data_IF_015052574777
#
_entry.id   IF_015052574777
#
_cell.length_a   1.000
_cell.length_b   1.000
_cell.length_c   1.000
_cell.angle_alpha   90.00
_cell.angle_beta   90.00
_cell.angle_gamma   90.00
#
_symmetry.space_group_name_H-M   'P 1'
#
loop_
_entity.id
_entity.type
_entity.pdbx_description
1 polymer ?
#
# COMPACT_ATOMS: atom_id res chain seq x y z
N UNK A 1 -40.33 12.98 35.63
CA UNK A 1 -41.43 13.76 35.72
C UNK A 1 -41.76 15.23 34.76
N UNK A 2 -42.30 14.86 33.38
CA UNK A 2 -42.94 15.74 32.75
C UNK A 2 -41.33 15.67 31.34
N UNK A 3 -41.69 16.28 30.02
CA UNK A 3 -42.49 16.03 28.75
C UNK A 3 -42.00 16.19 28.08
N UNK A 4 -41.99 15.38 26.58
CA UNK A 4 -43.00 15.01 25.78
C UNK A 4 -42.86 16.67 24.47
N UNK A 5 -42.73 16.11 23.76
CA UNK A 5 -42.75 16.52 22.04
C UNK A 5 -42.00 15.75 20.80
N UNK A 6 -42.96 15.25 20.57
CA UNK A 6 -43.54 14.72 18.99
C UNK A 6 -43.10 15.26 17.43
N UNK A 7 -43.09 14.26 16.33
CA UNK A 7 -43.66 14.61 15.40
C UNK A 7 -43.48 15.39 14.14
N UNK A 8 -43.24 14.37 13.51
CA UNK A 8 -44.02 14.82 11.34
C UNK A 8 -42.54 14.31 10.81
N UNK A 9 -42.82 13.24 9.80
CA UNK A 9 -43.59 13.37 8.35
C UNK A 9 -42.55 13.99 7.54
N UNK A 10 -42.63 13.06 6.74
CA UNK A 10 -43.03 13.17 5.40
C UNK A 10 -42.41 12.01 4.28
N UNK A 11 -43.18 11.30 3.54
CA UNK A 11 -43.66 10.54 2.52
C UNK A 11 -43.98 11.38 0.98
N UNK A 12 -43.40 10.73 -0.07
CA UNK A 12 -44.17 10.68 -1.23
C UNK A 12 -43.91 11.47 -2.71
N UNK A 13 -43.95 10.38 -3.40
CA UNK A 13 -44.31 11.44 -5.02
C UNK A 13 -42.67 11.01 -6.03
N UNK A 14 -42.60 10.61 -7.06
CA UNK A 14 -43.42 10.12 -8.87
C UNK A 14 -42.94 10.66 -9.07
N UNK A 15 -42.29 10.30 -10.43
CA UNK A 15 -42.88 9.80 -11.93
C UNK A 15 -42.28 9.17 -12.49
N UNK A 16 -43.25 7.75 -13.03
CA UNK A 16 -42.82 7.80 -14.58
C UNK A 16 -42.54 8.60 -15.82
N UNK A 17 -41.24 7.72 -16.80
CA UNK A 17 -41.69 8.76 -17.72
C UNK A 17 -41.05 7.59 -18.81
N UNK A 18 -41.89 7.31 -20.21
CA UNK A 18 -41.76 5.65 -20.77
C UNK A 18 -41.02 6.94 -22.27
N UNK A 19 -40.37 6.16 -23.05
CA UNK A 19 -40.14 6.92 -24.27
C UNK A 19 -39.39 5.49 -25.15
N UNK A 20 -39.63 5.63 -26.69
CA UNK A 20 -40.06 4.32 -27.60
C UNK A 20 -39.07 4.79 -28.62
N UNK A 21 -38.34 3.46 -29.03
CA UNK A 21 -38.39 3.67 -30.79
C UNK A 21 -36.98 4.57 -31.33
N UNK A 22 -36.43 4.41 -32.11
CA UNK A 22 -36.03 3.23 -33.65
C UNK A 22 -34.86 3.63 -34.01
N UNK A 23 -34.60 2.33 -35.26
CA UNK A 23 -33.71 1.32 -35.13
C UNK A 23 -32.47 2.43 -36.37
N UNK A 24 -31.61 1.70 -36.52
CA UNK A 24 -30.29 1.73 -38.01
C UNK A 24 -29.72 0.46 -37.85
N UNK A 25 -29.58 0.11 -38.95
CA UNK A 25 -28.45 -1.41 -39.18
C UNK A 25 -27.29 -0.80 -39.75
N UNK A 26 -26.32 -1.05 -39.19
CA UNK A 26 -25.17 -0.65 -39.60
C UNK A 26 -24.52 -1.86 -40.75
N UNK A 27 -23.64 -2.16 -42.15
CA UNK A 27 -23.05 -3.25 -42.53
C UNK A 27 -21.73 -3.79 -42.63
N UNK A 28 -21.46 -5.22 -42.29
CA UNK A 28 -20.03 -5.36 -42.38
C UNK A 28 -19.89 -5.28 -43.55
N UNK A 29 -17.96 -4.15 -43.55
CA UNK A 29 -17.14 -4.58 -44.86
C UNK A 29 -16.84 -5.70 -44.89
N UNK A 30 -16.17 -5.98 -45.46
CA UNK A 30 -15.01 -7.14 -45.72
C UNK A 30 -13.55 -6.99 -45.81
N UNK A 31 -12.77 -7.97 -45.46
CA UNK A 31 -11.52 -8.21 -45.65
C UNK A 31 -10.19 -7.61 -45.07
N UNK A 32 -9.24 -7.42 -44.79
CA UNK A 32 -8.02 -7.49 -44.72
C UNK A 32 -7.49 -8.43 -43.34
N UNK A 33 -6.80 -9.78 -43.91
CA UNK A 33 -5.80 -10.95 -43.43
C UNK A 33 -4.85 -10.24 -42.76
N UNK A 34 -4.37 -9.53 -41.41
CA UNK A 34 -2.71 -9.31 -41.49
C UNK A 34 -2.51 -9.89 -40.06
N UNK A 35 -1.58 -11.19 -40.44
CA UNK A 35 -0.88 -12.10 -39.61
C UNK A 35 0.29 -11.19 -38.66
N UNK A 36 -0.31 -10.61 -37.10
CA UNK A 36 0.42 -10.08 -35.95
C UNK A 36 -0.11 -10.97 -35.41
N UNK A 37 0.49 -12.11 -34.75
CA UNK A 37 0.95 -12.64 -33.23
C UNK A 37 0.38 -12.09 -32.13
N UNK A 38 -0.77 -12.68 -31.82
CA UNK A 38 -1.60 -12.26 -31.12
C UNK A 38 -0.89 -13.96 -29.67
N UNK A 39 0.17 -13.00 -28.59
CA UNK A 39 0.74 -13.41 -27.83
C UNK A 39 -0.71 -13.37 -26.61
N UNK A 40 -0.86 -14.74 -26.69
CA UNK A 40 -2.15 -14.79 -25.71
C UNK A 40 -1.23 -15.04 -24.54
N UNK A 41 -1.12 -14.42 -23.73
CA UNK A 41 -0.62 -13.64 -22.12
C UNK A 41 -1.74 -12.55 -21.80
N UNK A 42 -2.80 -12.99 -21.38
CA UNK A 42 -4.33 -12.50 -21.02
C UNK A 42 -3.47 -12.74 -19.40
N UNK A 43 -2.66 -12.15 -18.81
CA UNK A 43 -1.97 -11.86 -17.69
C UNK A 43 -3.25 -12.41 -16.64
N UNK A 44 -3.19 -13.49 -16.11
CA UNK A 44 -4.56 -13.93 -15.30
C UNK A 44 -3.62 -12.85 -13.78
N UNK A 45 -5.23 -11.59 -13.50
CA UNK A 45 -4.16 -10.92 -12.33
C UNK A 45 -3.28 -11.65 -11.12
N UNK A 46 -1.99 -11.49 -11.07
CA UNK A 46 -1.03 -12.26 -10.49
C UNK A 46 -1.30 -11.43 -9.22
N UNK A 47 -1.88 -12.22 -8.04
CA UNK A 47 -2.39 -11.61 -6.79
C UNK A 47 -1.22 -12.18 -5.99
N UNK A 48 0.18 -10.80 -5.81
CA UNK A 48 1.19 -11.74 -4.45
C UNK A 48 0.39 -11.56 -3.38
N UNK A 49 -0.14 -12.61 -2.87
CA UNK A 49 -0.79 -12.48 -1.48
C UNK A 49 0.32 -13.86 -0.65
N UNK A 50 0.71 -13.37 0.86
CA UNK A 50 0.95 -14.78 1.68
C UNK A 50 0.47 -14.22 2.47
N UNK A 51 -0.15 -15.40 3.26
CA UNK A 51 -0.29 -15.13 4.74
C UNK A 51 0.92 -15.24 5.70
N UNK A 52 0.09 -14.25 6.79
CA UNK A 52 0.88 -14.38 8.30
C UNK A 52 1.49 -12.83 8.34
N UNK A 53 2.53 -12.56 9.11
CA UNK A 53 3.04 -11.21 9.62
C UNK A 53 3.32 -10.86 8.52
N UNK A 54 3.83 -9.01 9.01
CA UNK A 54 4.25 -8.61 7.79
C UNK A 54 6.12 -8.00 7.78
N UNK A 55 6.50 -9.15 9.16
CA UNK A 55 7.67 -8.80 9.38
C UNK A 55 8.37 -10.50 7.78
N UNK A 56 7.07 -11.40 7.63
CA UNK A 56 7.75 -12.69 6.91
C UNK A 56 7.47 -11.84 5.47
N UNK A 57 6.69 -10.80 4.70
CA UNK A 57 6.46 -10.49 4.17
C UNK A 57 7.40 -9.25 3.66
N UNK A 58 8.19 -8.46 4.63
CA UNK A 58 9.23 -7.88 3.97
C UNK A 58 10.47 -8.12 3.85
N UNK A 59 10.69 -9.80 4.94
CA UNK A 59 11.82 -10.19 4.38
C UNK A 59 11.48 -11.44 3.13
N UNK A 60 10.74 -11.05 2.27
CA UNK A 60 10.60 -11.84 1.20
C UNK A 60 10.81 -10.48 0.00
N UNK A 61 10.59 -9.76 0.26
CA UNK A 61 10.33 -8.20 -0.74
C UNK A 61 11.98 -7.87 -1.14
N UNK A 62 11.57 -7.43 -2.60
CA UNK A 62 12.98 -6.49 -3.27
C UNK A 62 12.80 -4.90 -2.52
N UNK A 63 13.67 -4.82 -1.95
CA UNK A 63 13.92 -3.44 -1.26
C UNK A 63 15.24 -2.80 -1.84
N UNK A 64 14.92 -1.74 -1.64
CA UNK A 64 16.32 -0.60 -2.04
C UNK A 64 16.90 0.29 -0.16
N UNK A 65 17.80 0.28 -0.24
CA UNK A 65 18.50 0.59 0.79
C UNK A 65 18.20 2.50 0.75
N UNK A 66 18.11 2.80 -0.10
CA UNK A 66 17.41 4.16 -0.12
C UNK A 66 16.13 4.82 -0.72
N UNK A 67 15.21 3.04 -0.27
CA UNK A 67 14.17 3.02 -0.73
C UNK A 67 13.19 3.61 0.40
N UNK A 68 11.83 3.52 0.37
CA UNK A 68 11.10 3.38 1.24
C UNK A 68 9.71 2.35 1.24
N UNK A 69 9.59 1.70 2.00
CA UNK A 69 7.98 1.02 1.96
C UNK A 69 6.70 1.96 2.98
N UNK A 70 5.56 1.62 1.51
CA UNK A 70 4.44 2.48 2.22
C UNK A 70 2.96 1.56 2.17
N UNK A 71 2.46 1.69 2.68
CA UNK A 71 0.73 0.73 2.69
C UNK A 71 -0.04 1.61 2.02
N UNK A 72 -0.73 1.44 1.34
CA UNK A 72 -1.88 2.44 0.15
C UNK A 72 -2.34 2.18 1.10
N UNK A 73 -3.80 3.19 0.82
CA UNK A 73 -5.03 3.25 1.19
C UNK A 73 -5.84 2.08 0.17
N UNK A 74 -5.33 1.01 -0.91
CA UNK A 74 -5.89 0.01 -1.59
C UNK A 74 -5.82 -0.97 -0.58
N UNK A 75 -4.63 -1.00 0.37
CA UNK A 75 -4.43 -2.22 1.35
C UNK A 75 -3.04 -3.05 0.63
N UNK A 76 -2.37 -2.42 -0.09
CA UNK A 76 -1.35 -2.88 -1.17
C UNK A 76 -0.43 -2.39 -0.19
N UNK A 77 1.04 -3.61 0.64
CA UNK A 77 2.14 -3.24 0.18
C UNK A 77 2.86 -2.95 -0.41
N UNK A 78 3.59 -1.49 -0.80
CA UNK A 78 4.57 -1.75 -1.34
C UNK A 78 6.18 -1.12 -0.95
N UNK A 79 7.46 -1.54 -2.25
CA UNK A 79 8.43 -0.89 -1.95
C UNK A 79 8.82 -0.12 -2.83
N UNK A 80 9.76 0.64 -2.63
CA UNK A 80 9.67 1.91 -3.23
C UNK A 80 11.21 1.99 -3.92
N UNK A 81 11.83 1.95 -5.02
CA UNK A 81 13.29 2.86 -4.98
C UNK A 81 13.61 3.86 -4.54
N UNK A 82 14.11 5.23 -4.29
CA UNK A 82 14.77 6.49 -3.74
C UNK A 82 13.71 7.11 -5.09
N UNK A 83 13.62 7.38 -6.04
CA UNK A 83 13.00 8.01 -6.80
C UNK A 83 11.08 7.79 -7.11
N UNK A 84 10.76 6.89 -6.25
CA UNK A 84 9.46 6.96 -5.93
C UNK A 84 9.29 5.72 -7.11
N UNK A 85 9.55 4.97 -7.65
CA UNK A 85 9.36 3.86 -8.84
C UNK A 85 9.20 2.53 -7.84
N UNK A 86 7.92 1.97 -7.81
CA UNK A 86 7.62 0.49 -6.86
C UNK A 86 8.45 -0.46 -7.21
N UNK A 87 9.04 -1.01 -6.77
CA UNK A 87 10.40 -2.19 -6.96
C UNK A 87 9.29 -3.63 -6.73
N UNK A 88 8.73 -3.63 -5.35
CA UNK A 88 8.00 -4.67 -5.21
C UNK A 88 6.61 -4.55 -4.66
N UNK A 89 5.56 -5.51 -4.60
CA UNK A 89 4.07 -5.40 -4.10
C UNK A 89 3.79 -6.72 -3.35
N UNK A 90 2.90 -6.51 -2.27
CA UNK A 90 2.20 -7.62 -1.64
C UNK A 90 0.82 -6.83 -1.49
N UNK A 91 -0.49 -7.82 -1.38
CA UNK A 91 -1.68 -7.37 -1.85
C UNK A 91 -2.06 -7.66 -0.22
N UNK A 92 -2.43 -7.03 0.98
CA UNK A 92 -2.69 -7.42 2.30
C UNK A 92 -4.39 -7.84 2.70
N UNK A 93 -4.41 -8.93 3.25
CA UNK A 93 -5.30 -9.17 3.60
C UNK A 93 -5.94 -8.42 4.66
N UNK A 94 -7.53 -7.92 5.36
CA UNK A 94 -7.83 -7.03 5.77
C UNK A 94 -7.53 -6.88 7.18
N UNK A 95 -6.77 -8.41 8.36
CA UNK A 95 -6.54 -8.70 9.19
C UNK A 95 -5.06 -8.09 9.31
N UNK A 96 -3.86 -8.35 8.29
CA UNK A 96 -2.91 -7.66 8.09
C UNK A 96 -2.87 -6.49 8.04
N UNK A 97 -3.42 -5.84 7.57
CA UNK A 97 -3.57 -4.30 7.31
C UNK A 97 -3.96 -3.99 8.52
N UNK A 98 -5.44 -4.43 8.89
CA UNK A 98 -5.69 -3.53 10.03
C UNK A 98 -4.44 -3.89 11.85
N UNK A 99 -3.90 -4.98 11.49
CA UNK A 99 -2.55 -5.06 12.32
C UNK A 99 -1.68 -4.07 12.56
N UNK A 100 -1.41 -3.95 10.72
CA UNK A 100 -0.27 -3.03 10.30
C UNK A 100 -0.86 -1.27 10.75
N UNK A 101 -1.96 -1.18 10.63
CA UNK A 101 -2.50 0.06 10.59
C UNK A 101 -2.67 0.58 12.79
N UNK A 102 -2.60 -0.71 13.04
CA UNK A 102 -2.80 -0.23 14.76
C UNK A 102 -1.41 -0.09 15.13
N UNK A 103 -0.41 -1.19 14.47
CA UNK A 103 1.12 -1.12 15.15
C UNK A 103 1.91 0.61 14.49
N UNK A 104 1.50 0.74 13.54
CA UNK A 104 1.82 1.98 12.61
C UNK A 104 1.55 3.47 13.31
N UNK A 105 -0.68 3.48 13.82
CA UNK A 105 -0.67 4.85 14.70
C UNK A 105 0.26 4.56 16.31
N UNK A 106 0.45 3.40 16.82
CA UNK A 106 1.31 2.92 17.84
C UNK A 106 2.57 3.68 17.83
N UNK A 107 3.31 3.25 16.42
CA UNK A 107 4.39 4.27 16.20
C UNK A 107 5.15 5.68 15.83
N UNK A 108 3.83 6.48 15.62
CA UNK A 108 3.86 7.47 14.98
C UNK A 108 3.59 7.82 16.50
N UNK A 109 2.66 7.97 17.10
CA UNK A 109 1.97 8.36 18.79
C UNK A 109 3.69 8.46 19.28
N UNK A 110 4.25 7.49 19.27
CA UNK A 110 5.49 7.07 20.31
C UNK A 110 6.54 8.27 19.76
N UNK A 111 6.58 8.77 18.40
CA UNK A 111 7.61 9.40 17.80
C UNK A 111 7.19 11.21 18.35
N UNK A 112 6.31 11.31 19.02
CA UNK A 112 5.67 12.61 19.69
C UNK A 112 5.65 13.53 18.50
N UNK A 113 5.57 13.53 17.30
CA UNK A 113 5.43 13.79 16.15
C UNK A 113 3.40 14.20 15.82
N UNK A 114 2.83 15.04 15.31
CA UNK A 114 1.88 14.96 14.95
C UNK A 114 1.46 13.13 14.04
N UNK A 115 0.68 12.97 14.02
CA UNK A 115 0.45 11.83 13.36
C UNK A 115 -0.56 12.08 11.91
N UNK A 116 0.06 11.56 11.05
CA UNK A 116 -0.26 11.57 9.87
C UNK A 116 -2.20 11.33 9.16
N UNK A 117 -2.98 12.21 8.67
CA UNK A 117 -4.49 11.45 8.59
C UNK A 117 -4.49 10.41 7.89
N UNK A 118 -4.03 10.08 7.23
CA UNK A 118 -3.48 8.86 6.14
C UNK A 118 -3.33 7.52 7.54
N UNK A 119 -2.84 7.71 8.45
CA UNK A 119 -2.68 6.78 9.84
C UNK A 119 -4.01 6.73 10.05
N UNK A 120 -4.31 8.00 10.86
CA UNK A 120 -5.41 8.14 11.52
C UNK A 120 -6.85 7.06 10.83
N UNK A 121 -7.02 7.73 9.21
CA UNK A 121 -8.07 6.94 8.63
C UNK A 121 -7.77 5.57 8.17
N UNK A 122 -6.49 5.02 8.29
CA UNK A 122 -6.27 3.52 8.17
C UNK A 122 -6.39 3.04 9.58
N UNK A 123 -6.07 3.48 10.49
CA UNK A 123 -6.38 2.69 11.81
C UNK A 123 -7.30 2.27 12.50
N UNK A 124 -8.42 3.86 12.26
CA UNK A 124 -9.64 3.95 12.22
C UNK A 124 -10.70 3.10 11.04
N UNK A 125 -10.18 2.88 9.89
CA UNK A 125 -10.82 1.60 9.37
C UNK A 125 -11.43 0.80 9.93
N UNK A 126 -12.70 0.32 9.48
CA UNK A 126 -13.54 -0.46 10.15
C UNK A 126 -12.76 -1.70 9.12
N UNK A 127 -12.02 -3.02 10.25
CA UNK A 127 -12.28 -4.44 9.78
C UNK A 127 -12.98 -5.02 9.07
N UNK A 128 -11.84 -5.28 7.43
CA UNK A 128 -12.90 -5.71 6.60
C UNK A 128 -13.26 -4.76 5.43
N UNK A 129 -12.93 -3.56 6.02
CA UNK A 129 -13.18 -2.55 4.68
C UNK A 129 -12.62 -2.26 3.29
N UNK A 130 -11.52 -2.30 3.72
CA UNK A 130 -10.04 -2.64 2.34
C UNK A 130 -9.53 -4.11 2.70
N UNK A 131 -9.27 -4.64 1.60
CA UNK A 131 -9.04 -5.62 1.05
C UNK A 131 -7.79 -5.74 -0.21
N UNK A 132 -6.83 -5.60 -0.01
CA UNK A 132 -5.24 -5.56 -0.80
C UNK A 132 -5.64 -6.87 -2.11
N UNK A 133 -5.85 -7.81 -1.60
CA UNK A 133 -6.16 -8.97 -2.48
C UNK A 133 -7.03 -8.73 -3.68
N UNK A 134 -8.10 -7.55 -3.52
CA UNK A 134 -9.08 -7.33 -3.93
C UNK A 134 -8.13 -5.98 -5.46
N UNK A 135 -6.73 -5.81 -5.23
CA UNK A 135 -6.23 -5.38 -6.25
C UNK A 135 -5.46 -5.58 -7.20
N UNK A 136 -5.87 -6.35 -8.32
CA UNK A 136 -5.57 -6.84 -9.35
C UNK A 136 -4.86 -6.31 -10.75
N UNK A 137 -5.75 -4.49 -10.64
CA UNK A 137 -4.73 -4.17 -11.84
C UNK A 137 -3.59 -3.86 -11.70
N UNK A 138 -2.76 -4.38 -12.86
CA UNK A 138 -1.33 -3.52 -12.88
C UNK A 138 -0.71 -2.38 -12.63
N UNK A 139 -1.68 -1.81 -13.28
CA UNK A 139 -1.57 -0.17 -13.40
C UNK A 139 -1.52 0.30 -11.56
N UNK A 140 -2.71 -0.33 -11.38
CA UNK A 140 -3.24 0.22 -9.62
C UNK A 140 -1.95 -0.34 -8.83
N UNK A 141 -1.36 -1.49 -9.03
CA UNK A 141 0.12 -1.87 -8.54
C UNK A 141 1.30 -1.25 -8.38
N UNK A 142 1.67 -0.81 -9.69
CA UNK A 142 3.01 -0.08 -9.88
C UNK A 142 2.88 1.68 -10.18
N UNK A 143 1.63 1.99 -11.05
CA UNK A 143 1.50 3.47 -11.25
C UNK A 143 0.62 4.20 -10.41
N UNK A 144 1.06 4.01 -9.50
CA UNK A 144 0.21 4.79 -7.72
C UNK A 144 0.69 6.58 -8.34
N UNK A 145 -0.40 7.21 -8.48
CA UNK A 145 -0.81 8.88 -7.95
C UNK A 145 -0.12 9.21 -6.94
N UNK A 146 -0.71 8.60 -5.94
CA UNK A 146 0.13 9.05 -4.51
C UNK A 146 1.84 7.98 -4.64
N UNK A 147 2.52 8.99 -4.31
CA UNK A 147 4.26 8.32 -4.37
C UNK A 147 4.74 8.84 -2.83
N UNK A 148 5.57 8.22 -2.15
CA UNK A 148 6.34 8.54 -1.42
C UNK A 148 7.63 9.52 -1.41
N UNK A 149 7.80 10.91 -1.28
CA UNK A 149 8.65 11.78 -1.48
C UNK A 149 9.33 11.49 -0.81
N UNK A 150 10.41 10.70 -1.40
CA UNK A 150 11.51 10.43 -0.39
C UNK A 150 12.48 11.20 -0.64
N UNK A 151 13.33 11.93 0.44
CA UNK A 151 14.26 13.39 0.16
C UNK A 151 15.21 12.87 -0.44
N UNK A 152 15.85 11.72 -0.87
CA UNK A 152 16.85 10.88 -1.63
C UNK A 152 16.69 11.36 -2.77
N UNK A 153 15.37 11.49 -3.37
CA UNK A 153 14.88 11.64 -5.05
C UNK A 153 15.47 12.45 -5.56
N UNK A 154 15.76 13.44 -4.93
CA UNK A 154 16.40 14.83 -5.49
C UNK A 154 18.02 14.90 -5.82
N UNK A 155 18.46 13.92 -5.33
CA UNK A 155 19.75 14.00 -5.65
C UNK A 155 20.79 12.23 -6.11
N UNK A 156 20.61 12.67 -7.63
CA UNK A 156 21.16 11.73 -8.58
C UNK A 156 20.52 10.57 -8.62
N UNK A 157 20.85 9.76 -9.99
CA UNK A 157 21.30 8.38 -9.98
C UNK A 157 21.39 7.69 -9.15
N UNK A 158 21.10 7.89 -7.72
CA UNK A 158 21.65 6.82 -6.78
C UNK A 158 21.86 5.53 -6.89
N UNK A 159 22.90 4.89 -7.91
CA UNK A 159 23.04 3.58 -7.74
C UNK A 159 23.09 2.76 -6.18
N UNK A 160 22.31 3.34 -5.38
CA UNK A 160 21.68 2.28 -4.27
C UNK A 160 21.68 1.01 -4.34
N UNK A 161 22.42 -0.21 -4.47
CA UNK A 161 21.82 -1.30 -5.04
C UNK A 161 20.76 -1.51 -3.68
N UNK A 162 19.75 -2.48 -4.62
CA UNK A 162 19.22 -3.32 -4.08
C UNK A 162 19.75 -3.89 -3.54
N UNK A 163 18.49 -4.37 -2.58
CA UNK A 163 19.68 -5.08 -0.98
C UNK A 163 20.10 -6.80 -1.92
N UNK A 164 21.30 -6.98 -1.89
CA UNK A 164 21.37 -7.88 -3.08
C UNK A 164 21.28 -9.20 -2.59
N UNK A 165 20.83 -10.14 -3.25
CA UNK A 165 19.83 -11.63 -2.87
C UNK A 165 21.13 -11.83 -1.78
N UNK A 166 22.08 -11.89 -1.25
CA UNK A 166 23.42 -12.11 -0.17
C UNK A 166 23.34 -11.90 0.91
N UNK A 167 22.86 -10.18 0.82
CA UNK A 167 22.40 -9.17 2.12
C UNK A 167 21.13 -9.69 1.80
N UNK A 168 20.36 -9.77 1.18
CA UNK A 168 18.38 -10.34 2.08
C UNK A 168 18.55 -11.71 2.43
N UNK A 169 19.37 -12.45 2.34
CA UNK A 169 19.72 -13.61 3.31
C UNK A 169 20.37 -13.22 4.72
N UNK A 170 21.44 -11.99 4.70
CA UNK A 170 21.74 -11.85 5.76
C UNK A 170 21.39 -11.06 6.55
N UNK A 171 20.15 -10.32 6.13
CA UNK A 171 18.73 -9.58 5.96
C UNK A 171 17.74 -10.68 6.67
N UNK A 172 17.49 -11.36 6.58
CA UNK A 172 16.97 -12.22 6.51
C UNK A 172 17.36 -13.16 8.14
N UNK A 173 18.73 -13.00 8.37
CA UNK A 173 19.01 -13.76 9.63
C UNK A 173 19.37 -12.24 10.75
N UNK A 174 19.54 -11.68 9.94
CA UNK A 174 19.31 -9.91 11.14
C UNK A 174 18.19 -9.51 11.57
N UNK A 175 16.85 -10.08 10.35
CA UNK A 175 15.73 -10.03 10.84
C UNK A 175 15.15 -11.23 12.00
N UNK A 176 15.67 -12.18 11.94
CA UNK A 176 15.30 -13.41 13.12
C UNK A 176 16.11 -13.41 14.20
N UNK A 177 16.77 -12.37 14.34
CA UNK A 177 17.91 -12.06 15.50
C UNK A 177 16.92 -10.39 15.96
N UNK A 178 16.33 -9.42 15.10
CA UNK A 178 15.84 -8.24 15.21
C UNK A 178 14.39 -9.09 16.11
N UNK A 179 13.84 -10.14 15.70
CA UNK A 179 12.52 -11.05 16.63
C UNK A 179 12.67 -11.17 17.84
N UNK A 180 13.89 -11.88 17.98
CA UNK A 180 13.91 -12.44 19.19
C UNK A 180 14.81 -11.80 20.10
N UNK A 181 15.15 -10.36 19.90
CA UNK A 181 16.49 -9.44 20.17
C UNK A 181 15.09 -8.37 21.21
N UNK A 182 15.04 -8.49 22.79
CA UNK A 182 14.34 -7.73 23.37
C UNK A 182 14.59 -5.76 23.62
N UNK A 183 15.54 -5.65 22.71
CA UNK A 183 16.42 -4.26 23.02
C UNK A 183 16.33 -3.09 21.75
N UNK A 184 15.76 -3.17 21.07
CA UNK A 184 15.65 -1.72 19.80
C UNK A 184 14.20 -1.71 19.80
N UNK A 185 13.40 -1.84 20.68
CA UNK A 185 12.33 -0.26 20.54
C UNK A 185 12.55 0.82 20.23
N UNK A 186 13.94 1.54 20.63
CA UNK A 186 14.05 2.92 20.42
C UNK A 186 14.04 3.01 19.02
N UNK A 187 14.54 2.35 18.05
CA UNK A 187 14.28 2.97 16.44
C UNK A 187 13.18 3.17 16.92
N UNK A 188 11.80 2.62 17.27
CA UNK A 188 10.55 2.92 16.24
C UNK A 188 9.94 3.91 16.67
N UNK A 189 9.04 4.39 15.57
CA UNK A 189 8.98 5.80 15.81
C UNK A 189 9.92 6.82 15.49
N UNK A 190 11.25 6.89 15.14
CA UNK A 190 12.42 7.37 14.59
C UNK A 190 11.88 8.22 13.37
N UNK A 191 11.74 9.52 13.12
CA UNK A 191 11.49 10.22 11.90
C UNK A 191 12.75 9.30 10.36
N UNK A 192 12.46 9.00 9.26
CA UNK A 192 13.76 8.39 8.44
C UNK A 192 13.00 9.09 7.40
N UNK A 193 14.42 9.73 6.21
CA UNK A 193 14.26 9.52 5.24
C UNK A 193 13.94 8.57 4.03
N UNK A 194 14.71 7.68 4.30
CA UNK A 194 15.18 6.46 3.85
C UNK A 194 15.44 5.13 5.17
N UNK A 195 15.46 3.81 4.12
CA UNK A 195 14.99 2.46 4.75
C UNK A 195 16.04 2.39 5.83
N UNK A 196 17.20 2.55 4.81
CA UNK A 196 18.67 2.82 5.74
C UNK A 196 19.00 4.06 6.99
N UNK A 197 18.24 4.71 7.04
CA UNK A 197 18.01 5.81 8.27
C UNK A 197 17.60 4.49 9.36
N UNK A 198 16.88 3.15 9.34
CA UNK A 198 16.50 2.52 10.47
C UNK A 198 16.92 1.14 10.40
N UNK A 199 17.59 0.67 9.28
CA UNK A 199 18.57 -0.09 9.39
C UNK A 199 20.08 0.20 10.34
N UNK A 200 20.30 -0.85 11.32
CA UNK A 200 19.77 -1.84 11.74
C UNK A 200 18.95 -2.50 12.72
N UNK A 201 18.36 -1.09 13.20
CA UNK A 201 17.88 -1.55 14.26
C UNK A 201 16.53 -1.87 14.00
N UNK A 202 15.66 -1.09 12.93
CA UNK A 202 14.39 -1.45 12.45
C UNK A 202 14.30 -1.28 10.97
N UNK A 203 13.44 -1.97 10.78
CA UNK A 203 13.26 -2.82 9.17
C UNK A 203 12.78 -2.03 7.96
N UNK A 204 12.03 -1.30 8.62
CA UNK A 204 11.50 -0.45 7.70
C UNK A 204 11.06 0.80 7.74
N UNK A 205 11.04 1.83 6.82
CA UNK A 205 10.87 3.32 6.83
C UNK A 205 9.38 3.24 5.95
N UNK A 206 8.44 3.54 7.40
CA UNK A 206 7.08 3.68 6.35
C UNK A 206 6.56 5.16 6.49
N UNK A 207 6.00 5.08 5.15
CA UNK A 207 5.49 6.26 4.59
C UNK A 207 3.93 6.49 4.50
N UNK A 208 2.92 6.76 5.17
CA UNK A 208 1.69 6.60 4.99
C UNK A 208 0.92 7.15 4.06
N UNK A 209 0.85 7.20 3.04
CA UNK A 209 -0.06 8.00 2.19
C UNK A 209 0.92 9.24 1.56
N UNK A 210 2.17 8.55 1.67
CA UNK A 210 3.19 9.86 1.07
C UNK A 210 4.17 10.43 1.98
N UNK A 211 4.57 11.67 1.46
CA UNK A 211 5.68 12.89 2.61
C UNK A 211 5.33 13.72 3.45
N UNK A 212 6.29 14.10 4.21
CA UNK A 212 7.43 14.16 3.82
C UNK A 212 8.62 13.73 4.61
N UNK A 213 8.18 12.59 5.03
CA UNK A 213 9.04 11.89 6.20
C UNK A 213 8.20 10.53 7.02
N UNK A 214 9.06 9.33 6.42
CA UNK A 214 8.61 8.17 6.96
C UNK A 214 9.29 8.31 8.95
N UNK A 215 8.26 6.84 9.26
CA UNK A 215 9.09 6.42 10.70
C UNK A 215 9.31 5.33 10.62
N UNK A 216 10.37 5.04 11.60
CA UNK A 216 11.28 3.40 11.84
C UNK A 216 10.08 2.77 12.30
N UNK A 217 10.35 1.64 11.69
CA UNK A 217 9.20 0.39 12.17
C UNK A 217 9.90 -0.67 12.29
N UNK A 218 8.91 -1.61 13.69
CA UNK A 218 9.49 -3.32 13.47
C UNK A 218 8.00 -3.87 13.52
N UNK A 219 7.92 -4.98 12.73
CA UNK A 219 7.03 -5.38 12.89
C UNK A 219 6.47 -6.32 13.36
#
# INVERSE_FOLDING_TARGET
MRNSILLSTLLTFSTVLLQTATALPNPPTPDTDTDTETDTDRGTGTTHYTPGSLARIIETMNLHSQGALSVGNDGVLRSFTPNGTVLDYYQLDPDQLSRFAVNQLAAWEASGMNVPESVVTLAAAKKGTVDGRLVTDVKRLFELEERPDIASAIAGDGDGHLIPDSAAKERREMFEQLKNHPAKRNCVGRPCPSLSACLPDCMACFFPGGPPFGVCFLT
#
